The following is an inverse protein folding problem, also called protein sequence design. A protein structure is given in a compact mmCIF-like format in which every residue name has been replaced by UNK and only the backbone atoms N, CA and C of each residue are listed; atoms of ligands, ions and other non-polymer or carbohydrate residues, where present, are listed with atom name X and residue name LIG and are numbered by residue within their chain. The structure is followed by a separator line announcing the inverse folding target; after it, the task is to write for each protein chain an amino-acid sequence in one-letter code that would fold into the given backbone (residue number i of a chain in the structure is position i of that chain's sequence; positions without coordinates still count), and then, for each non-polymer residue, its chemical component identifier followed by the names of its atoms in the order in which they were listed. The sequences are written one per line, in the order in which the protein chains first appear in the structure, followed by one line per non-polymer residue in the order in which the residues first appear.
data_IF_952892122476
#
_entry.id   IF_952892122476
#
_cell.length_a   1.000
_cell.length_b   1.000
_cell.length_c   1.000
_cell.angle_alpha   90.00
_cell.angle_beta   90.00
_cell.angle_gamma   90.00
#
_symmetry.space_group_name_H-M   'P 1'
#
loop_
_entity.id
_entity.type
_entity.pdbx_description
1 polymer ?
#
# COMPACT_ATOMS: atom_id res chain seq x y z
N UNK A 1 -4.56 -7.66 -24.87
CA UNK A 1 -5.51 -7.21 -23.75
C UNK A 1 -4.88 -6.15 -23.06
N UNK A 2 -4.88 -4.67 -23.03
CA UNK A 2 -4.83 -3.84 -22.01
C UNK A 2 -5.44 -3.96 -20.76
N UNK A 3 -4.84 -4.32 -19.93
CA UNK A 3 -5.43 -3.86 -18.32
C UNK A 3 -5.04 -2.93 -17.60
N UNK A 4 -5.95 -1.83 -17.73
CA UNK A 4 -5.36 -0.68 -16.66
C UNK A 4 -5.80 -0.75 -14.99
N UNK A 5 -5.05 -0.32 -14.49
CA UNK A 5 -5.72 -0.32 -13.01
C UNK A 5 -5.25 0.96 -12.66
N UNK A 6 -6.36 2.21 -12.05
CA UNK A 6 -5.73 3.11 -11.63
C UNK A 6 -6.42 3.97 -10.18
N UNK A 7 -5.91 4.66 -9.92
CA UNK A 7 -6.30 5.55 -8.00
C UNK A 7 -5.23 6.95 -8.75
N UNK A 8 -6.87 8.01 -8.90
CA UNK A 8 -6.15 9.16 -9.34
C UNK A 8 -4.94 9.08 -10.35
N UNK A 9 -3.87 10.05 -9.87
CA UNK A 9 -2.77 10.11 -11.03
C UNK A 9 -1.63 8.77 -10.91
N UNK A 10 -2.29 7.86 -9.96
CA UNK A 10 -1.09 6.22 -10.13
C UNK A 10 -2.10 5.37 -11.07
N UNK A 11 -1.25 5.32 -12.20
CA UNK A 11 -2.13 4.19 -13.12
C UNK A 11 -0.96 2.94 -13.08
N UNK A 12 -1.40 1.88 -13.04
CA UNK A 12 -0.75 0.63 -13.36
C UNK A 12 -1.26 -0.33 -14.67
N UNK A 13 -0.52 0.35 -15.85
CA UNK A 13 -0.76 -0.61 -16.88
C UNK A 13 -0.11 -1.65 -17.43
N UNK A 14 -0.54 -2.58 -18.50
CA UNK A 14 -0.28 -4.17 -18.32
C UNK A 14 -0.69 -4.87 -19.56
N UNK A 15 0.01 -5.18 -20.44
CA UNK A 15 -0.74 -5.96 -21.33
C UNK A 15 -0.43 -7.55 -21.12
N UNK A 16 -1.75 -8.01 -21.68
CA UNK A 16 -1.79 -9.73 -21.51
C UNK A 16 -2.14 -10.37 -23.00
N UNK A 17 -1.29 -11.32 -22.89
CA UNK A 17 -1.50 -12.58 -24.55
C UNK A 17 -2.37 -13.66 -23.93
N UNK A 18 -3.43 -13.05 -24.92
CA UNK A 18 -4.40 -14.13 -24.80
C UNK A 18 -4.55 -15.04 -25.17
N UNK A 19 -3.88 -15.45 -26.15
CA UNK A 19 -3.61 -16.14 -27.37
C UNK A 19 -3.72 -17.29 -26.47
N UNK A 20 -5.03 -18.56 -27.27
CA UNK A 20 -4.48 -20.04 -26.59
C UNK A 20 -5.02 -20.22 -25.37
N UNK A 21 -5.38 -18.96 -24.61
CA UNK A 21 -6.81 -19.07 -23.43
C UNK A 21 -8.02 -19.90 -23.83
N UNK A 22 -8.55 -20.63 -22.45
CA UNK A 22 -9.92 -21.05 -22.37
C UNK A 22 -10.50 -20.59 -21.30
N UNK A 23 -11.45 -20.66 -21.05
CA UNK A 23 -12.70 -20.62 -19.53
C UNK A 23 -11.66 -21.46 -18.71
N UNK A 24 -11.38 -22.95 -19.01
CA UNK A 24 -10.58 -23.83 -17.67
C UNK A 24 -8.82 -23.47 -17.90
N UNK A 25 -8.61 -22.79 -18.89
CA UNK A 25 -6.98 -22.31 -18.47
C UNK A 25 -6.48 -20.94 -19.20
N UNK A 26 -7.36 -19.81 -17.80
CA UNK A 26 -7.38 -18.43 -18.12
C UNK A 26 -5.96 -18.10 -18.19
N UNK A 27 -4.87 -18.67 -17.82
CA UNK A 27 -3.45 -17.95 -18.00
C UNK A 27 -3.49 -17.34 -16.79
N UNK A 28 -3.92 -17.09 -15.50
CA UNK A 28 -4.03 -16.21 -14.18
C UNK A 28 -2.50 -15.69 -14.09
N UNK A 29 -2.05 -14.67 -13.61
CA UNK A 29 -1.37 -14.51 -13.23
C UNK A 29 -1.09 -13.24 -11.97
N UNK A 30 -0.63 -13.20 -10.95
CA UNK A 30 -0.45 -12.04 -9.82
C UNK A 30 -0.06 -10.80 -10.33
N UNK A 31 -0.59 -9.85 -9.68
CA UNK A 31 0.00 -8.48 -10.28
C UNK A 31 -0.21 -8.24 -8.67
N UNK A 32 1.26 -7.13 -8.29
CA UNK A 32 1.05 -6.05 -7.31
C UNK A 32 1.58 -5.05 -7.67
N UNK A 33 0.59 -3.36 -6.98
CA UNK A 33 1.23 -2.22 -7.84
C UNK A 33 1.04 -1.33 -6.18
N UNK A 34 1.72 -0.14 -5.81
CA UNK A 34 1.50 0.28 -4.43
C UNK A 34 1.32 1.72 -4.99
N UNK A 35 0.12 2.25 -4.00
CA UNK A 35 -0.11 3.52 -3.78
C UNK A 35 -0.09 4.42 -2.86
N UNK A 36 0.16 5.44 -2.60
CA UNK A 36 -0.39 6.18 -1.15
C UNK A 36 -1.67 6.95 -0.83
N UNK A 37 -2.19 6.27 -0.41
CA UNK A 37 -3.46 6.87 0.09
C UNK A 37 -3.59 8.50 0.09
N UNK A 38 -4.23 9.12 -0.20
CA UNK A 38 -4.02 10.51 0.16
C UNK A 38 -5.50 11.13 0.68
N UNK A 39 -6.29 10.14 1.19
CA UNK A 39 -8.10 10.32 1.52
C UNK A 39 -8.08 9.13 2.51
N UNK A 40 -9.02 9.52 3.61
CA UNK A 40 -9.62 7.70 4.14
C UNK A 40 -10.20 7.03 3.15
N UNK A 41 -10.81 7.55 2.14
CA UNK A 41 -11.51 6.55 0.95
C UNK A 41 -11.18 6.39 0.08
N UNK A 42 -10.29 5.92 -1.50
CA UNK A 42 -10.16 6.05 -2.45
C UNK A 42 -11.00 4.47 -3.05
N UNK A 43 -10.82 4.88 -4.11
CA UNK A 43 -12.01 3.88 -5.76
C UNK A 43 -10.33 2.75 -6.21
N UNK A 44 -10.60 1.84 -6.27
CA UNK A 44 -9.49 1.24 -7.36
C UNK A 44 -10.70 0.98 -8.19
N UNK A 45 -9.87 1.29 -9.78
CA UNK A 45 -10.73 0.49 -10.64
C UNK A 45 -10.00 0.10 -11.85
N UNK A 46 -10.58 -0.78 -12.05
CA UNK A 46 -9.92 -1.86 -13.09
C UNK A 46 -11.16 -1.99 -14.54
N UNK A 47 -10.57 -1.46 -15.51
CA UNK A 47 -10.46 -1.73 -16.67
C UNK A 47 -9.60 -2.35 -17.80
N UNK A 48 -10.25 -3.01 -18.69
CA UNK A 48 -10.21 -3.84 -20.13
C UNK A 48 -10.41 -2.93 -21.00
N UNK A 49 -9.35 -2.73 -22.03
CA UNK A 49 -8.84 -2.08 -22.98
C UNK A 49 -8.97 -2.81 -24.45
N UNK A 50 -10.27 -3.91 -24.27
CA UNK A 50 -10.46 -4.24 -25.25
C UNK A 50 -12.03 -4.08 -26.15
N UNK A 51 -11.88 -4.47 -27.33
CA UNK A 51 -13.07 -4.04 -28.35
C UNK A 51 -14.60 -4.59 -28.26
N UNK A 52 -15.21 -3.84 -28.07
CA UNK A 52 -16.36 -4.86 -27.20
C UNK A 52 -17.26 -5.41 -28.82
N UNK A 53 -16.90 -5.27 -29.84
CA UNK A 53 -17.56 -6.46 -30.82
C UNK A 53 -17.18 -7.79 -31.16
N UNK A 54 -16.13 -8.12 -30.13
CA UNK A 54 -15.34 -9.87 -30.22
C UNK A 54 -16.34 -10.39 -29.04
N UNK A 55 -16.99 -10.84 -29.23
CA UNK A 55 -17.46 -12.34 -28.50
C UNK A 55 -17.27 -12.85 -27.10
N UNK A 56 -17.77 -12.07 -25.85
CA UNK A 56 -17.93 -12.56 -24.77
C UNK A 56 -16.65 -12.41 -23.74
N UNK A 57 -15.44 -12.49 -24.61
CA UNK A 57 -14.12 -12.83 -23.42
C UNK A 57 -13.61 -11.49 -23.03
N UNK A 58 -14.09 -11.82 -21.66
CA UNK A 58 -13.39 -10.48 -20.68
C UNK A 58 -12.17 -10.54 -19.79
N UNK A 59 -11.82 -9.33 -19.29
CA UNK A 59 -10.90 -9.71 -18.13
C UNK A 59 -11.70 -10.43 -16.65
N UNK A 60 -11.09 -11.36 -16.40
CA UNK A 60 -11.19 -11.88 -14.94
C UNK A 60 -10.19 -11.63 -13.93
N UNK A 61 -10.73 -11.17 -12.92
CA UNK A 61 -10.08 -10.75 -11.70
C UNK A 61 -10.46 -11.63 -10.77
N UNK A 62 -9.69 -12.44 -9.74
CA UNK A 62 -9.91 -12.97 -8.45
C UNK A 62 -8.81 -12.47 -7.66
N UNK A 63 -9.00 -12.72 -6.28
CA UNK A 63 -8.21 -12.22 -5.21
C UNK A 63 -7.90 -10.85 -4.89
N UNK A 64 -8.67 -10.37 -5.37
CA UNK A 64 -8.23 -8.99 -5.26
C UNK A 64 -8.17 -8.25 -3.61
N UNK A 65 -7.34 -7.64 -2.99
CA UNK A 65 -6.65 -7.92 -1.63
C UNK A 65 -5.86 -6.04 -2.09
N UNK A 66 -5.96 -5.70 -0.75
CA UNK A 66 -5.40 -4.67 -0.35
C UNK A 66 -4.63 -4.34 0.79
N UNK A 67 -3.45 -3.87 0.84
CA UNK A 67 -2.60 -4.48 2.64
C UNK A 67 -1.92 -2.78 2.80
N UNK A 68 -2.63 -2.63 3.72
CA UNK A 68 -1.40 -1.14 4.20
C UNK A 68 -0.09 -1.54 4.76
N UNK A 69 1.05 -0.48 4.39
CA UNK A 69 2.29 -0.70 4.95
C UNK A 69 2.74 0.34 5.30
N UNK A 70 3.22 0.63 7.04
CA UNK A 70 3.52 1.86 7.45
C UNK A 70 4.53 2.30 6.77
N UNK A 71 4.51 3.26 6.70
CA UNK A 71 5.08 4.52 5.95
C UNK A 71 6.70 4.36 6.65
N UNK A 72 7.68 4.60 6.17
CA UNK A 72 9.05 4.39 6.62
C UNK A 72 8.98 5.81 7.60
N UNK A 73 8.70 6.76 7.56
CA UNK A 73 8.98 7.93 8.61
C UNK A 73 8.17 7.58 9.86
N UNK A 74 7.00 7.00 9.75
CA UNK A 74 5.77 7.00 10.80
C UNK A 74 7.34 5.99 11.56
N UNK A 75 7.72 5.21 11.44
CA UNK A 75 8.87 3.96 12.35
C UNK A 75 9.86 4.85 13.04
N UNK A 76 10.27 6.14 12.28
CA UNK A 76 11.29 6.66 12.33
C UNK A 76 11.14 8.04 13.35
N UNK A 77 10.24 8.57 13.21
CA UNK A 77 9.37 9.28 14.02
C UNK A 77 8.28 9.17 15.43
N UNK A 78 8.33 7.75 15.25
CA UNK A 78 7.88 7.06 16.90
C UNK A 78 9.35 6.67 17.55
N UNK A 79 9.93 6.06 16.88
CA UNK A 79 11.37 5.69 17.78
C UNK A 79 12.22 6.77 18.27
N UNK A 80 12.12 8.08 17.63
CA UNK A 80 13.01 8.86 18.32
C UNK A 80 12.01 9.58 19.12
N UNK A 81 10.58 9.82 18.50
CA UNK A 81 9.55 10.55 19.77
C UNK A 81 9.87 9.76 21.17
N UNK A 82 9.79 8.41 21.34
CA UNK A 82 10.06 7.44 22.42
C UNK A 82 11.70 7.70 22.88
N UNK A 83 12.82 7.53 22.36
CA UNK A 83 14.14 7.92 22.39
C UNK A 83 14.86 9.06 23.49
N UNK A 84 13.84 10.18 22.97
CA UNK A 84 13.90 11.44 23.17
C UNK A 84 12.94 11.96 24.76
N UNK A 85 11.97 11.07 24.52
CA UNK A 85 11.23 10.78 25.88
C UNK A 85 11.41 10.18 26.98
N UNK A 86 12.37 9.12 27.30
CA UNK A 86 12.97 8.50 27.98
C UNK A 86 14.10 9.02 28.33
N UNK A 87 15.56 9.51 27.13
CA UNK A 87 16.18 10.22 27.55
C UNK A 87 15.61 11.55 28.29
N UNK A 88 14.56 12.14 28.72
CA UNK A 88 14.13 13.69 28.91
C UNK A 88 13.88 13.15 30.44
N UNK A 89 12.55 12.13 30.91
CA UNK A 89 12.17 11.40 31.89
C UNK A 89 13.12 11.36 32.98
N UNK A 90 14.26 10.31 32.12
CA UNK A 90 15.92 9.73 33.08
C UNK A 90 17.19 11.70 33.33
N UNK A 91 16.87 12.79 32.35
CA UNK A 91 17.10 13.41 33.48
C UNK A 91 16.59 14.64 34.03
N UNK A 92 15.22 14.07 34.34
CA UNK A 92 14.54 14.89 35.22
C UNK A 92 14.15 14.08 36.41
N UNK A 93 14.29 12.79 36.40
CA UNK A 93 14.74 12.10 37.20
C UNK A 93 15.73 12.25 37.81
N UNK A 94 17.07 12.43 37.47
CA UNK A 94 18.82 12.51 37.90
C UNK A 94 18.26 14.15 38.75
N UNK A 95 17.69 15.07 38.52
CA UNK A 95 17.66 16.27 38.90
C UNK A 95 16.73 16.12 40.32
N UNK A 96 16.13 15.37 40.50
CA UNK A 96 15.52 15.18 41.31
C UNK A 96 16.14 14.62 42.41
N UNK A 97 16.92 13.37 42.44
CA UNK A 97 17.61 12.76 43.03
C UNK A 97 18.72 13.82 43.46
N UNK A 98 19.04 14.52 42.83
CA UNK A 98 20.35 15.45 43.23
C UNK A 98 19.51 16.90 44.19
N UNK A 99 18.82 17.24 43.88
CA UNK A 99 17.73 17.85 44.91
C UNK A 99 17.52 17.45 45.93
N UNK A 100 17.28 16.11 46.56
CA UNK A 100 16.44 15.40 48.08
C UNK A 100 17.85 15.21 48.55
N UNK A 101 19.24 15.05 48.14
CA UNK A 101 20.43 14.59 48.65
C UNK A 101 21.16 15.91 49.33
N UNK A 102 20.96 17.16 49.06
CA UNK A 102 21.16 18.82 49.60
C UNK A 102 20.29 19.63 49.97
N UNK A 103 19.25 18.59 51.03
CA UNK A 103 18.69 19.35 51.99
C UNK A 103 18.50 18.87 53.16
#
# INVERSE_FOLDING_TARGET
MLIKTSRNDYEFNKTYDITGKTRSNMGWQNQSWQFVADSLSTDIKFYSNHPVNTAGWGMTLDNVSVNAVPEPLTILGAGSAIGFGVSFKRKLANRKNKTKTNS
#
